data_IF_806231903054
#
_entry.id   IF_806231903054
#
_cell.length_a   1.000
_cell.length_b   1.000
_cell.length_c   1.000
_cell.angle_alpha   90.00
_cell.angle_beta   90.00
_cell.angle_gamma   90.00
#
_symmetry.space_group_name_H-M   'P 1'
#
loop_
_entity.id
_entity.type
_entity.pdbx_description
1 polymer ?
#
# COMPACT_ATOMS: atom_id res chain seq x y z
N UNK A 1 -6.14 4.39 27.82
CA UNK A 1 -5.79 5.84 26.99
C UNK A 1 -7.06 5.73 26.33
N UNK A 2 -7.95 6.71 26.81
CA UNK A 2 -8.96 7.58 26.09
C UNK A 2 -8.67 7.78 24.95
N UNK A 3 -9.27 7.34 23.53
CA UNK A 3 -9.76 8.04 22.43
C UNK A 3 -10.29 9.03 22.34
N UNK A 4 -9.61 10.41 21.86
CA UNK A 4 -11.18 11.62 21.54
C UNK A 4 -11.11 11.57 20.29
N UNK A 5 -12.83 11.32 20.09
CA UNK A 5 -13.15 11.80 18.88
C UNK A 5 -13.89 12.74 18.81
N UNK A 6 -13.41 13.69 17.25
CA UNK A 6 -14.30 14.52 16.83
C UNK A 6 -14.66 14.53 15.84
N UNK A 7 -16.23 15.20 15.57
CA UNK A 7 -17.52 14.88 15.22
C UNK A 7 -17.55 15.86 13.70
N UNK A 8 -16.67 16.57 13.30
CA UNK A 8 -16.40 17.73 12.35
C UNK A 8 -14.70 17.66 12.08
N UNK A 9 -14.62 18.76 11.30
CA UNK A 9 -13.17 19.07 10.24
C UNK A 9 -12.56 19.77 11.95
N UNK A 10 -11.06 19.27 11.86
CA UNK A 10 -9.93 19.76 12.84
C UNK A 10 -8.83 20.31 12.31
N UNK A 11 -9.04 21.76 13.01
CA UNK A 11 -8.19 22.92 12.06
C UNK A 11 -6.67 23.25 12.72
N UNK A 12 -5.33 21.81 13.12
CA UNK A 12 -4.35 23.15 13.75
C UNK A 12 -3.56 23.42 12.67
N UNK A 13 -2.94 24.57 13.35
CA UNK A 13 -2.43 25.94 12.90
C UNK A 13 -0.84 25.36 12.97
N UNK A 14 -0.25 24.57 13.69
CA UNK A 14 0.80 23.96 14.17
C UNK A 14 1.37 22.33 13.24
N UNK A 15 0.63 21.76 12.67
CA UNK A 15 0.30 20.44 12.50
C UNK A 15 0.31 19.43 13.78
N UNK A 16 0.15 18.53 12.97
CA UNK A 16 0.08 17.06 14.10
C UNK A 16 1.18 16.29 14.40
N UNK A 17 1.93 16.17 15.36
CA UNK A 17 2.84 15.38 16.00
C UNK A 17 1.90 14.25 15.85
N UNK A 18 2.78 13.16 15.05
CA UNK A 18 1.93 11.50 14.89
C UNK A 18 3.91 10.65 15.59
N UNK A 19 4.20 11.27 16.39
CA UNK A 19 5.84 10.56 16.68
C UNK A 19 5.69 9.80 18.37
N UNK A 20 6.52 8.86 18.24
CA UNK A 20 6.57 7.79 19.15
C UNK A 20 6.21 6.46 18.47
N UNK A 21 5.75 5.29 19.42
CA UNK A 21 6.10 3.54 19.66
C UNK A 21 4.80 3.35 18.32
N UNK A 22 3.63 3.96 18.20
CA UNK A 22 2.30 3.54 17.26
C UNK A 22 2.85 4.33 15.87
N UNK A 23 3.72 5.23 15.55
CA UNK A 23 4.33 5.45 14.44
C UNK A 23 4.09 4.69 13.08
N UNK A 24 4.68 3.65 13.53
CA UNK A 24 4.75 2.41 12.18
C UNK A 24 3.77 1.50 13.03
N UNK A 25 3.53 0.37 11.47
CA UNK A 25 2.72 -0.52 11.56
C UNK A 25 3.93 -1.93 10.95
N UNK A 26 4.35 -2.86 12.22
CA UNK A 26 4.97 -3.62 11.61
C UNK A 26 3.89 -5.10 10.87
N UNK A 27 4.11 -5.44 9.75
CA UNK A 27 3.66 -6.32 8.85
C UNK A 27 4.01 -7.97 9.16
N UNK A 28 3.91 -8.45 10.16
CA UNK A 28 4.74 -9.85 10.06
C UNK A 28 3.89 -11.16 9.57
N UNK A 29 2.46 -10.80 9.13
CA UNK A 29 1.84 -12.08 8.63
C UNK A 29 0.81 -11.59 7.58
N UNK A 30 0.04 -12.57 7.02
CA UNK A 30 -0.77 -11.97 6.04
C UNK A 30 -2.21 -11.23 6.54
N UNK A 31 -2.26 -9.51 6.45
CA UNK A 31 -2.70 -9.12 7.09
C UNK A 31 -3.78 -8.37 6.17
N UNK A 32 -5.21 -8.10 6.44
CA UNK A 32 -6.01 -6.86 5.91
C UNK A 32 -5.75 -5.62 6.49
N UNK A 33 -5.39 -4.47 5.28
CA UNK A 33 -5.26 -3.83 5.71
C UNK A 33 -6.54 -2.36 5.72
N UNK A 34 -6.64 -1.90 6.86
CA UNK A 34 -8.01 -0.97 7.26
C UNK A 34 -6.97 -0.05 7.58
N UNK A 35 -8.68 1.23 7.22
CA UNK A 35 -8.14 2.34 7.27
C UNK A 35 -7.82 3.39 8.11
N UNK A 36 -8.62 2.86 9.13
CA UNK A 36 -8.64 3.29 10.83
C UNK A 36 -6.85 2.68 10.90
N UNK A 37 -6.82 1.58 11.11
CA UNK A 37 -5.15 1.38 12.00
C UNK A 37 -3.82 1.93 10.77
N UNK A 38 -4.26 1.81 9.40
CA UNK A 38 -2.94 1.06 8.58
C UNK A 38 -2.87 2.93 7.67
N UNK A 39 -3.25 4.14 7.29
CA UNK A 39 -3.53 4.80 6.80
C UNK A 39 -3.23 5.94 6.88
N UNK A 40 -2.24 6.19 6.33
CA UNK A 40 -1.06 7.45 6.52
C UNK A 40 0.12 7.12 7.49
N UNK A 41 0.21 6.26 7.73
CA UNK A 41 1.49 5.09 8.90
C UNK A 41 2.23 4.52 7.51
N UNK A 42 3.65 4.66 8.05
CA UNK A 42 4.44 3.77 7.41
C UNK A 42 4.21 1.70 7.80
N UNK A 43 3.83 0.91 6.76
CA UNK A 43 3.65 -0.03 7.31
C UNK A 43 4.94 -0.94 6.59
N UNK A 44 5.98 -1.45 7.46
CA UNK A 44 7.19 -1.76 7.62
C UNK A 44 6.77 -3.39 7.45
N UNK A 45 6.96 -3.67 5.83
CA UNK A 45 6.55 -5.44 5.11
C UNK A 45 7.82 -6.05 5.77
N UNK A 46 7.61 -6.93 6.91
CA UNK A 46 8.56 -7.89 7.92
C UNK A 46 8.82 -9.44 6.94
N UNK A 47 7.14 -9.40 6.67
CA UNK A 47 7.28 -11.18 6.10
C UNK A 47 7.03 -11.07 4.55
N UNK A 48 8.43 -11.91 4.45
CA UNK A 48 9.05 -12.37 2.76
C UNK A 48 7.58 -13.04 2.26
N UNK A 49 6.67 -13.56 2.66
CA UNK A 49 5.29 -14.37 1.29
C UNK A 49 4.52 -13.33 2.04
N UNK A 50 4.27 -12.42 2.72
CA UNK A 50 3.05 -11.88 2.88
C UNK A 50 1.73 -11.11 1.89
N UNK A 51 0.66 -11.99 2.21
CA UNK A 51 -0.01 -11.23 1.29
C UNK A 51 -1.17 -10.04 2.12
N UNK A 52 -0.99 -8.64 1.90
CA UNK A 52 -1.52 -7.73 2.37
C UNK A 52 -2.95 -7.16 1.68
N UNK A 53 -3.73 -7.41 2.26
CA UNK A 53 -5.22 -7.19 1.31
C UNK A 53 -5.47 -5.68 1.60
N UNK A 54 -5.49 -4.95 0.84
CA UNK A 54 -6.13 -3.95 0.65
C UNK A 54 -7.71 -3.28 0.97
N UNK A 55 -7.95 -2.76 2.01
CA UNK A 55 -9.88 -2.46 1.83
C UNK A 55 -10.17 -2.19 0.59
N UNK A 56 -11.58 -2.61 0.73
CA UNK A 56 -12.57 -1.87 -0.60
C UNK A 56 -12.90 -0.95 -0.85
N UNK A 57 -13.05 -0.17 -2.04
CA UNK A 57 -13.07 1.02 -1.93
C UNK A 57 -14.38 1.48 -1.80
N UNK A 58 -14.81 2.40 -0.35
CA UNK A 58 -16.23 3.04 -0.07
C UNK A 58 -16.15 4.72 -0.89
N UNK A 59 -17.01 5.07 -1.69
CA UNK A 59 -16.71 6.44 -2.47
C UNK A 59 -17.87 7.28 -1.54
N UNK A 60 -19.31 6.65 -0.87
CA UNK A 60 -20.07 7.18 -0.39
C UNK A 60 -19.91 7.01 1.38
N UNK A 61 -20.14 8.27 1.80
CA UNK A 61 -20.49 7.93 3.50
C UNK A 61 -21.32 7.05 3.35
N UNK A 62 -21.39 6.21 4.72
CA UNK A 62 -22.56 5.49 4.93
C UNK A 62 -23.60 6.57 5.93
N UNK A 63 -24.66 6.01 6.08
CA UNK A 63 -25.44 6.32 7.54
C UNK A 63 -25.55 5.91 8.73
N UNK A 64 -24.85 5.09 8.58
CA UNK A 64 -23.77 4.24 10.11
C UNK A 64 -22.73 4.30 9.40
N UNK A 65 -22.31 5.14 10.82
CA UNK A 65 -20.57 5.78 11.38
C UNK A 65 -20.29 4.91 12.23
N UNK A 66 -20.83 3.93 12.56
CA UNK A 66 -20.18 3.37 13.91
C UNK A 66 -18.93 2.16 13.45
N UNK A 67 -19.17 1.62 12.27
CA UNK A 67 -17.42 1.20 11.99
C UNK A 67 -16.72 2.24 10.93
N UNK A 68 -15.63 2.51 11.47
CA UNK A 68 -14.57 3.13 10.68
C UNK A 68 -14.21 2.81 9.43
N UNK A 69 -13.95 1.07 9.20
CA UNK A 69 -13.80 0.57 8.60
C UNK A 69 -14.85 0.48 6.82
N UNK A 70 -15.98 0.85 7.28
CA UNK A 70 -17.08 1.19 6.01
C UNK A 70 -17.15 2.47 5.63
N UNK A 71 -16.66 3.75 6.40
CA UNK A 71 -16.59 4.73 6.03
C UNK A 71 -16.32 4.93 4.93
N UNK A 72 -16.21 6.44 3.74
CA UNK A 72 -15.74 6.56 3.43
C UNK A 72 -14.22 7.04 2.81
N UNK A 73 -13.24 6.40 1.94
CA UNK A 73 -11.42 6.27 2.19
C UNK A 73 -11.64 6.71 0.67
N UNK A 74 -11.82 7.78 0.32
CA UNK A 74 -10.86 8.22 -0.95
C UNK A 74 -10.33 9.13 -0.42
N UNK A 75 -8.96 8.89 -0.75
CA UNK A 75 -7.65 9.98 -0.27
C UNK A 75 -7.21 9.15 0.81
N UNK A 76 -7.35 7.52 1.04
CA UNK A 76 -6.83 6.76 2.08
C UNK A 76 -5.45 6.14 1.26
N UNK A 77 -4.31 6.77 1.88
CA UNK A 77 -2.98 6.25 1.54
C UNK A 77 -2.40 5.63 2.66
N UNK A 78 -1.40 4.22 1.50
CA UNK A 78 -0.91 3.25 2.29
C UNK A 78 0.44 3.01 1.76
N UNK A 79 1.49 3.17 2.44
CA UNK A 79 2.85 3.28 2.42
C UNK A 79 3.56 2.34 2.83
N UNK A 80 3.69 0.97 1.83
CA UNK A 80 4.42 -0.05 2.17
C UNK A 80 5.93 0.48 1.93
N UNK A 81 6.98 -0.35 2.87
CA UNK A 81 8.25 -0.25 2.83
C UNK A 81 8.92 -2.18 3.34
N UNK A 82 9.61 -2.41 2.23
CA UNK A 82 10.20 -3.64 2.29
C UNK A 82 11.14 -3.64 3.31
N UNK A 83 10.71 -4.14 4.65
CA UNK A 83 12.29 -4.60 5.30
C UNK A 83 12.94 -5.71 5.47
N UNK A 84 12.21 -7.07 5.07
CA UNK A 84 12.31 -8.26 5.00
C UNK A 84 12.19 -8.60 3.05
N UNK A 85 13.47 -8.72 2.33
CA UNK A 85 13.49 -8.65 1.47
C UNK A 85 12.45 -10.31 0.64
N UNK A 86 11.33 -9.62 0.02
CA UNK A 86 10.26 -10.51 -0.73
C UNK A 86 10.51 -11.67 -1.08
N UNK A 87 9.55 -13.25 -1.07
CA UNK A 87 9.97 -14.13 -1.34
C UNK A 87 9.00 -14.31 -2.56
N UNK A 88 7.77 -14.07 -2.22
CA UNK A 88 6.70 -14.20 -3.01
C UNK A 88 5.28 -13.25 -1.86
N UNK A 89 5.49 -11.76 -2.06
CA UNK A 89 5.34 -10.89 -1.13
C UNK A 89 3.55 -10.06 -2.21
N UNK A 90 2.73 -10.07 -1.63
CA UNK A 90 1.69 -9.70 -2.36
C UNK A 90 0.97 -8.31 -1.92
N UNK A 91 0.66 -7.21 -2.41
CA UNK A 91 0.18 -6.12 -1.89
C UNK A 91 -1.39 -6.22 -2.92
N UNK A 92 -2.67 -6.87 -2.57
CA UNK A 92 -3.69 -6.79 -3.39
C UNK A 92 -5.21 -6.27 -2.88
N UNK A 93 -5.94 -5.91 -4.26
CA UNK A 93 -7.11 -5.66 -3.83
C UNK A 93 -8.07 -6.66 -2.97
N UNK A 94 -9.60 -6.71 -2.94
CA UNK A 94 -10.60 -7.37 -2.75
C UNK A 94 -10.85 -7.88 -4.00
N UNK A 95 -10.05 -7.84 -5.34
CA UNK A 95 -10.42 -8.65 -7.03
C UNK A 95 -11.58 -7.27 -7.11
N UNK A 96 -11.78 -6.21 -7.14
CA UNK A 96 -13.12 -5.93 -7.56
C UNK A 96 -12.67 -4.41 -7.94
N UNK A 97 -11.41 -3.73 -7.30
CA UNK A 97 -10.96 -2.34 -7.04
C UNK A 97 -9.16 -2.96 -8.22
N UNK A 98 -9.25 -2.11 -8.57
CA UNK A 98 -7.86 -2.20 -10.09
C UNK A 98 -6.81 -1.70 -9.86
N UNK A 99 -5.42 -1.34 -10.31
CA UNK A 99 -4.41 -0.97 -9.84
C UNK A 99 -4.57 0.41 -11.22
N UNK A 100 -4.16 1.32 -11.25
CA UNK A 100 -3.77 2.39 -11.92
C UNK A 100 -2.34 3.15 -11.47
N UNK A 101 -1.62 3.29 -12.35
CA UNK A 101 -0.31 3.66 -12.32
C UNK A 101 0.98 3.15 -12.83
N UNK A 102 2.55 3.11 -11.77
CA UNK A 102 3.34 2.74 -12.36
C UNK A 102 4.17 2.26 -11.36
N UNK A 103 5.66 1.16 -11.70
CA UNK A 103 6.53 1.08 -11.00
C UNK A 103 8.00 1.29 -11.39
N UNK A 104 8.64 1.65 -10.88
CA UNK A 104 9.86 2.41 -11.31
C UNK A 104 10.82 0.73 -10.35
N UNK A 105 11.84 -0.09 -11.09
CA UNK A 105 12.45 -1.29 -10.35
C UNK A 105 13.52 -0.79 -10.95
N UNK A 106 14.58 -0.50 -9.68
CA UNK A 106 15.96 -0.01 -9.96
C UNK A 106 16.93 -1.25 -9.61
N UNK A 107 17.82 -1.54 -10.10
CA UNK A 107 18.87 -2.78 -9.88
C UNK A 107 20.45 -2.00 -9.78
N UNK A 108 21.28 -3.16 -9.12
CA UNK A 108 22.21 -2.26 -8.97
C UNK A 108 23.63 -2.81 -9.66
N UNK A 109 23.57 -2.98 -10.68
CA UNK A 109 24.60 -3.60 -11.55
C UNK A 109 24.60 -2.32 -13.42
N UNK A 110 25.28 -2.85 -14.31
CA UNK A 110 25.36 -2.05 -15.40
C UNK A 110 24.19 -1.79 -16.21
N UNK A 111 22.42 -2.53 -15.88
CA UNK A 111 21.61 -2.88 -16.41
C UNK A 111 20.85 -1.59 -16.33
N UNK A 112 20.12 -1.04 -16.95
CA UNK A 112 18.71 -0.41 -16.95
C UNK A 112 18.01 -0.62 -16.20
N UNK A 113 17.80 0.44 -14.87
CA UNK A 113 15.76 -0.28 -14.36
C UNK A 113 15.11 0.14 -15.61
N UNK A 114 14.27 -0.37 -15.03
CA UNK A 114 12.78 -0.20 -15.84
C UNK A 114 11.30 0.34 -15.28
N UNK A 115 10.94 0.71 -15.81
CA UNK A 115 9.80 1.60 -15.67
C UNK A 115 8.41 0.48 -16.01
N UNK A 116 7.19 0.07 -15.26
CA UNK A 116 6.15 -0.66 -15.43
C UNK A 116 4.71 -0.34 -15.02
N UNK A 117 3.49 -0.11 -16.28
CA UNK A 117 2.57 0.98 -15.93
C UNK A 117 1.47 -0.76 -15.37
N UNK A 118 0.54 -0.45 -15.07
CA UNK A 118 -0.41 -1.23 -14.70
C UNK A 118 -1.52 -1.24 -15.67
N UNK A 119 -1.61 -2.49 -16.21
CA UNK A 119 -2.85 -3.18 -17.33
C UNK A 119 -4.51 -2.78 -16.49
N UNK A 120 -5.18 -2.66 -17.22
CA UNK A 120 -6.64 -2.42 -16.97
C UNK A 120 -7.36 -3.17 -15.81
N UNK A 121 -6.83 -4.34 -15.85
CA UNK A 121 -7.60 -5.53 -15.05
C UNK A 121 -6.54 -6.01 -13.96
N UNK A 122 -5.30 -5.45 -13.85
CA UNK A 122 -4.21 -5.91 -12.67
C UNK A 122 -5.22 -5.10 -11.42
N UNK A 123 -5.50 -6.43 -10.52
CA UNK A 123 -5.44 -6.05 -8.92
C UNK A 123 -4.42 -6.61 -7.74
N UNK A 124 -3.21 -7.53 -8.37
CA UNK A 124 -2.73 -7.68 -7.41
C UNK A 124 -0.76 -6.79 -8.05
N UNK A 125 0.27 -6.64 -6.79
CA UNK A 125 1.41 -6.06 -7.02
C UNK A 125 2.22 -6.72 -6.17
N UNK A 126 2.96 -8.10 -6.92
CA UNK A 126 3.70 -8.98 -6.53
C UNK A 126 4.94 -8.49 -6.41
N UNK A 127 5.78 -9.39 -5.12
CA UNK A 127 7.63 -8.85 -5.32
C UNK A 127 7.70 -10.41 -5.11
N UNK A 128 9.12 -10.70 -5.67
CA UNK A 128 10.19 -11.58 -5.08
C UNK A 128 11.13 -11.45 -4.90
N UNK A 129 11.58 -10.20 -4.59
CA UNK A 129 13.11 -10.02 -4.22
C UNK A 129 14.45 -10.03 -5.14
N UNK A 130 13.23 -9.80 -6.52
CA UNK A 130 14.75 -9.93 -7.35
C UNK A 130 14.07 -9.41 -8.61
N UNK A 131 13.18 -9.92 -9.85
CA UNK A 131 13.21 -9.87 -11.23
C UNK A 131 11.66 -8.79 -10.88
N UNK A 132 10.68 -9.12 -9.82
CA UNK A 132 9.55 -8.37 -9.81
C UNK A 132 9.99 -6.85 -8.64
N UNK A 133 11.62 -6.72 -8.67
CA UNK A 133 11.84 -5.86 -7.35
C UNK A 133 11.18 -6.83 -6.07
N UNK A 134 11.66 -5.62 -4.79
CA UNK A 134 10.84 -5.95 -3.15
C UNK A 134 12.19 -6.59 -2.45
N UNK A 135 13.62 -6.19 -2.81
CA UNK A 135 14.93 -5.89 -1.77
C UNK A 135 14.44 -5.04 -0.84
N UNK A 136 14.71 -5.63 0.60
CA UNK A 136 14.86 -3.99 1.26
C UNK A 136 14.98 -3.02 0.99
N UNK A 137 14.46 -2.31 1.59
CA UNK A 137 14.35 -0.87 1.08
C UNK A 137 13.60 -0.43 0.06
N UNK A 138 12.76 -1.32 -0.52
CA UNK A 138 11.63 -1.06 -1.77
C UNK A 138 10.38 -0.37 -1.41
N UNK A 139 9.88 0.44 -1.75
CA UNK A 139 9.09 1.47 -1.22
C UNK A 139 7.21 1.44 -2.25
N UNK A 140 6.25 0.93 -1.85
CA UNK A 140 4.81 1.16 -2.79
C UNK A 140 4.05 1.80 -1.88
N UNK A 141 3.78 2.81 -2.72
CA UNK A 141 2.35 3.72 -2.41
C UNK A 141 1.53 3.70 -3.06
N UNK A 142 0.12 3.25 -2.19
CA UNK A 142 -1.44 3.19 -2.95
C UNK A 142 -2.11 3.68 -2.04
N UNK A 143 -2.79 4.79 -3.27
CA UNK A 143 -3.93 5.87 -2.85
C UNK A 143 -5.32 5.51 -3.34
N UNK A 144 -6.54 5.37 -2.60
CA UNK A 144 -7.82 4.99 -2.89
C UNK A 144 -7.52 6.81 -3.54
N UNK A 145 -8.24 6.35 -5.22
CA UNK A 145 -8.64 7.60 -5.87
C UNK A 145 -9.90 8.18 -6.58
N UNK A 146 -10.84 7.12 -6.86
CA UNK A 146 -11.79 6.54 -7.19
C UNK A 146 -12.44 5.80 -7.23
N UNK A 147 -13.71 5.38 -7.18
CA UNK A 147 -14.82 3.93 -7.92
C UNK A 147 -13.86 3.06 -8.16
N UNK A 148 -13.63 1.84 -7.58
CA UNK A 148 -12.58 0.88 -7.94
C UNK A 148 -11.20 1.38 -8.74
N UNK A 149 -10.40 2.18 -7.80
CA UNK A 149 -9.85 2.70 -8.69
C UNK A 149 -8.38 3.22 -7.39
N UNK A 150 -7.30 2.19 -7.43
CA UNK A 150 -5.86 2.52 -6.67
C UNK A 150 -4.71 2.53 -7.34
N UNK A 151 -4.52 4.13 -7.80
CA UNK A 151 -3.26 4.44 -7.77
C UNK A 151 -2.00 3.74 -7.00
N UNK A 152 -0.97 3.42 -7.68
CA UNK A 152 0.14 2.73 -7.12
C UNK A 152 1.31 4.00 -7.69
N UNK A 153 2.36 4.02 -7.39
CA UNK A 153 3.41 4.48 -7.27
C UNK A 153 4.65 4.15 -6.78
N UNK A 154 5.24 3.40 -7.31
CA UNK A 154 6.87 2.47 -6.45
C UNK A 154 7.75 2.84 -7.15
N UNK A 155 8.69 2.51 -5.91
CA UNK A 155 10.08 2.80 -5.89
C UNK A 155 10.45 1.32 -5.58
N UNK A 156 11.03 -0.04 -6.63
CA UNK A 156 11.48 -0.89 -6.30
C UNK A 156 13.10 -0.98 -6.64
N UNK A 157 12.84 -2.00 -5.75
CA UNK A 157 15.00 -2.51 -5.94
C UNK A 157 15.13 -3.59 -6.05
N UNK A 158 15.49 -4.48 -7.18
CA UNK A 158 15.35 -5.45 -7.85
C UNK A 158 17.04 -5.93 -8.26
N UNK A 159 16.93 -7.07 -9.31
CA UNK A 159 17.78 -7.90 -9.80
C UNK A 159 17.84 -8.70 -10.44
N UNK A 160 18.36 -8.77 -12.24
CA UNK A 160 18.37 -10.43 -12.72
C UNK A 160 17.21 -9.47 -13.98
N UNK A 161 16.71 -9.80 -14.82
CA UNK A 161 15.94 -9.56 -15.85
C UNK A 161 14.93 -9.08 -15.64
N UNK A 162 14.44 -7.67 -15.18
CA UNK A 162 13.47 -7.35 -14.68
C UNK A 162 12.04 -7.35 -15.18
N UNK A 163 10.67 -7.91 -14.70
CA UNK A 163 9.54 -8.45 -14.92
C UNK A 163 8.25 -7.86 -14.53
N UNK A 164 7.01 -7.30 -15.26
CA UNK A 164 6.29 -6.64 -14.75
C UNK A 164 5.94 -7.18 -12.80
N UNK A 165 5.53 -6.29 -11.73
CA UNK A 165 5.65 -6.64 -10.33
C UNK A 165 3.43 -6.56 -10.45
N UNK A 166 2.82 -6.02 -11.96
CA UNK A 166 1.66 -5.98 -11.95
C UNK A 166 1.08 -7.41 -12.33
N UNK A 167 -0.01 -8.05 -11.56
CA UNK A 167 -0.63 -9.22 -12.22
C UNK A 167 -2.11 -9.19 -11.68
N UNK A 168 -2.76 -10.36 -11.94
CA UNK A 168 -4.43 -10.03 -11.46
C UNK A 168 -4.60 -11.65 -10.83
N UNK A 169 -5.65 -11.37 -10.32
CA UNK A 169 -5.72 -12.32 -9.16
C UNK A 169 -6.59 -13.49 -9.80
#
# INVERSE_FOLDING_TARGET
MAKSTFSGPVRSLAGFINAGYNSVVSLTANTTITVASHAGRPLLCNDADGVFTLPSIVVTEPSDKTDPNQLANLGAQFTFIVVTAATDMDIKTDGTDKFVGGAYTGIDDSAAGKTFISGSSNDVFTQNGSTKGGLAGSIVVVTAIASAKYHVAAQLLGSGTLVTPFADS
#
